data_IF_037029010959
#
_entry.id   IF_037029010959
#
_cell.length_a   1.000
_cell.length_b   1.000
_cell.length_c   1.000
_cell.angle_alpha   90.00
_cell.angle_beta   90.00
_cell.angle_gamma   90.00
#
_symmetry.space_group_name_H-M   'P 1'
#
loop_
_entity.id
_entity.type
_entity.pdbx_description
1 polymer ?
#
# COMPACT_ATOMS: atom_id res chain seq x y z
N UNK A 1 -40.76 -78.42 32.57
CA UNK A 1 -41.31 -77.63 30.95
C UNK A 1 -40.52 -76.12 31.95
N UNK A 2 -39.21 -75.76 31.24
CA UNK A 2 -38.49 -74.47 32.10
C UNK A 2 -38.59 -73.68 30.83
N UNK A 3 -38.92 -72.38 30.70
CA UNK A 3 -38.83 -71.12 30.41
C UNK A 3 -37.75 -70.58 30.46
N UNK A 4 -36.92 -69.67 29.43
CA UNK A 4 -35.92 -69.42 29.38
C UNK A 4 -35.98 -67.92 29.64
N UNK A 5 -35.73 -67.05 30.44
CA UNK A 5 -35.18 -65.65 30.99
C UNK A 5 -34.51 -64.69 29.72
N UNK A 6 -35.11 -63.81 29.33
CA UNK A 6 -34.55 -63.25 27.92
C UNK A 6 -33.77 -62.20 29.22
N UNK A 7 -32.59 -61.64 29.02
CA UNK A 7 -32.09 -60.64 28.98
C UNK A 7 -31.93 -59.11 27.96
N UNK A 8 -32.36 -58.32 28.37
CA UNK A 8 -31.77 -56.95 27.70
C UNK A 8 -31.04 -56.22 28.47
N UNK A 9 -29.95 -56.23 27.00
CA UNK A 9 -28.85 -55.42 27.13
C UNK A 9 -29.31 -53.83 26.88
N UNK A 10 -29.02 -53.34 27.56
CA UNK A 10 -29.26 -51.33 27.16
C UNK A 10 -28.19 -50.87 26.93
N UNK A 11 -28.06 -50.50 25.64
CA UNK A 11 -26.74 -49.91 25.34
C UNK A 11 -26.95 -48.74 25.22
N UNK A 12 -25.92 -47.74 26.04
CA UNK A 12 -26.05 -46.28 26.74
C UNK A 12 -25.64 -45.13 25.81
N UNK A 13 -25.63 -45.06 25.01
CA UNK A 13 -24.87 -43.69 24.36
C UNK A 13 -24.37 -42.46 24.93
N UNK A 14 -23.28 -42.56 24.86
CA UNK A 14 -22.52 -41.37 25.73
C UNK A 14 -22.59 -40.63 24.03
N UNK A 15 -22.96 -39.30 23.84
CA UNK A 15 -22.82 -38.18 23.60
C UNK A 15 -21.95 -37.91 23.69
N UNK A 16 -20.81 -37.58 22.91
CA UNK A 16 -19.56 -36.83 22.85
C UNK A 16 -19.75 -35.06 22.94
N UNK A 17 -20.21 -34.49 23.89
CA UNK A 17 -20.31 -33.03 23.12
C UNK A 17 -19.33 -32.46 22.91
N UNK A 18 -18.66 -32.32 21.09
CA UNK A 18 -18.03 -31.30 21.09
C UNK A 18 -17.65 -30.33 21.77
N UNK A 19 -17.07 -29.52 22.46
CA UNK A 19 -16.95 -27.88 23.01
C UNK A 19 -16.33 -27.53 21.79
N UNK A 20 -16.34 -27.11 21.17
CA UNK A 20 -15.85 -25.88 19.83
C UNK A 20 -15.44 -24.95 20.89
N UNK A 21 -13.93 -24.58 20.85
CA UNK A 21 -13.14 -23.63 21.62
C UNK A 21 -12.82 -22.84 20.88
N UNK A 22 -13.88 -21.53 20.28
CA UNK A 22 -13.75 -20.26 19.82
C UNK A 22 -12.77 -19.68 20.53
N UNK A 23 -11.26 -20.07 18.91
CA UNK A 23 -10.13 -19.35 19.38
C UNK A 23 -10.67 -18.29 19.17
N UNK A 24 -10.46 -17.59 20.46
CA UNK A 24 -10.44 -15.54 19.91
C UNK A 24 -9.52 -15.06 19.22
N UNK A 25 -9.63 -14.44 18.05
CA UNK A 25 -8.98 -13.90 16.66
C UNK A 25 -7.93 -12.87 18.15
N UNK A 26 -6.71 -12.84 17.73
CA UNK A 26 -6.12 -11.76 18.82
C UNK A 26 -6.09 -10.39 18.01
N UNK A 27 -6.25 -9.73 18.77
CA UNK A 27 -6.50 -7.81 18.05
C UNK A 27 -5.42 -7.60 17.27
N UNK A 28 -6.14 -7.20 16.04
CA UNK A 28 -4.81 -6.68 14.81
C UNK A 28 -4.10 -5.76 15.85
N UNK A 29 -3.04 -5.50 15.63
CA UNK A 29 -1.68 -5.22 16.54
C UNK A 29 -1.91 -3.43 15.39
N UNK A 30 -1.41 -2.62 16.56
CA UNK A 30 -1.28 -0.89 16.55
C UNK A 30 -0.07 -0.71 16.35
N UNK A 31 0.54 0.04 15.38
CA UNK A 31 1.99 0.67 15.53
C UNK A 31 2.16 2.12 15.39
N UNK A 32 2.66 2.73 16.58
CA UNK A 32 2.68 4.16 15.99
C UNK A 32 4.24 4.82 15.89
N UNK A 33 4.99 5.90 15.91
CA UNK A 33 6.21 5.48 15.06
C UNK A 33 6.97 6.39 15.74
N UNK A 34 8.49 6.85 15.60
CA UNK A 34 9.51 7.64 15.98
C UNK A 34 9.74 8.23 14.75
N UNK A 35 9.89 9.62 14.76
CA UNK A 35 10.70 10.37 13.25
C UNK A 35 12.28 9.99 14.06
N UNK A 36 13.15 9.63 12.98
CA UNK A 36 14.50 9.20 12.88
C UNK A 36 15.10 10.35 12.34
N UNK A 37 14.22 11.35 11.14
CA UNK A 37 14.85 12.56 10.34
C UNK A 37 13.44 12.83 9.61
N UNK A 38 13.60 14.49 9.49
CA UNK A 38 13.08 15.11 8.71
C UNK A 38 13.64 15.72 7.22
N UNK A 39 12.87 15.76 6.28
CA UNK A 39 13.34 15.99 4.93
C UNK A 39 12.39 16.98 4.09
N UNK A 40 13.15 18.31 3.33
CA UNK A 40 12.26 18.71 2.41
C UNK A 40 11.43 18.15 1.72
N UNK A 41 10.81 18.35 1.39
CA UNK A 41 9.55 18.04 0.26
C UNK A 41 8.92 18.98 -0.41
N UNK A 42 8.67 19.00 -1.78
CA UNK A 42 8.12 20.02 -2.29
C UNK A 42 6.02 20.20 -2.47
N UNK A 43 6.08 21.34 -1.23
CA UNK A 43 4.92 21.66 -1.11
C UNK A 43 3.73 21.51 -2.26
N UNK A 44 4.19 21.86 -3.50
CA UNK A 44 3.31 21.67 -5.03
C UNK A 44 3.36 20.06 -5.20
N UNK A 45 3.89 18.82 -4.48
CA UNK A 45 3.88 17.70 -4.98
C UNK A 45 2.54 17.06 -4.66
N UNK A 46 1.68 16.90 -5.61
CA UNK A 46 0.36 16.37 -5.66
C UNK A 46 0.70 14.62 -5.03
N UNK A 47 1.03 14.27 -4.32
CA UNK A 47 2.27 12.52 -4.22
C UNK A 47 0.87 11.63 -4.65
N UNK A 48 1.31 10.69 -5.54
CA UNK A 48 0.92 9.71 -5.72
C UNK A 48 1.33 8.20 -5.79
N UNK A 49 2.71 8.45 -5.96
CA UNK A 49 3.90 7.31 -5.89
C UNK A 49 4.76 7.27 -5.34
N UNK A 50 5.40 6.56 -4.34
CA UNK A 50 7.05 6.77 -3.94
C UNK A 50 7.51 5.92 -3.63
N UNK A 51 8.43 5.81 -3.87
CA UNK A 51 9.48 4.36 -3.73
C UNK A 51 10.91 5.12 -3.91
N UNK A 52 11.68 3.90 -3.11
CA UNK A 52 13.50 4.26 -3.52
C UNK A 52 13.81 3.41 -4.32
N UNK A 53 14.44 3.22 -4.79
CA UNK A 53 15.40 2.61 -5.79
C UNK A 53 17.19 2.99 -6.27
N UNK A 54 17.76 1.76 -5.94
CA UNK A 54 19.11 2.25 -6.15
C UNK A 54 19.48 3.46 -5.09
N UNK A 55 19.58 3.46 -3.84
CA UNK A 55 19.70 4.71 -3.07
C UNK A 55 19.14 6.30 -3.76
N UNK A 56 17.96 6.55 -4.61
CA UNK A 56 17.16 7.32 -5.10
C UNK A 56 15.95 7.04 -4.80
N UNK A 57 15.36 8.19 -4.54
CA UNK A 57 13.86 8.59 -4.23
C UNK A 57 13.32 9.14 -5.46
N UNK A 58 12.28 8.15 -5.94
CA UNK A 58 11.35 8.59 -6.66
C UNK A 58 9.71 8.68 -6.82
N UNK A 59 9.31 9.48 -7.27
CA UNK A 59 7.63 10.34 -7.02
C UNK A 59 7.32 10.58 -8.07
N UNK A 60 5.95 10.10 -8.39
CA UNK A 60 5.03 10.29 -9.10
C UNK A 60 3.97 11.23 -8.39
N UNK A 61 3.04 12.49 -9.54
CA UNK A 61 2.43 13.28 -8.88
C UNK A 61 1.31 13.46 -9.93
N UNK A 62 0.31 13.73 -9.40
CA UNK A 62 -1.03 13.88 -10.01
C UNK A 62 -1.23 15.06 -10.22
N UNK A 63 -2.63 15.40 -10.38
CA UNK A 63 -3.19 16.25 -11.53
C UNK A 63 -2.74 16.82 -12.75
N UNK A 64 -3.95 17.40 -13.67
CA UNK A 64 -4.32 17.51 -15.05
C UNK A 64 -3.23 18.49 -15.59
N UNK A 65 -2.23 18.21 -16.46
CA UNK A 65 -1.41 19.36 -16.78
C UNK A 65 -0.10 19.76 -15.68
N UNK A 66 -0.13 18.80 -14.31
CA UNK A 66 0.75 19.17 -13.48
C UNK A 66 1.64 17.61 -13.38
N UNK A 67 0.45 16.34 -13.72
CA UNK A 67 1.06 14.74 -13.47
C UNK A 67 2.77 14.78 -14.10
N UNK A 68 3.43 14.18 -13.06
CA UNK A 68 4.90 14.00 -13.32
C UNK A 68 5.30 12.94 -12.83
N UNK A 69 5.94 11.95 -13.52
CA UNK A 69 7.41 11.14 -12.41
C UNK A 69 8.98 12.20 -12.35
N UNK A 70 9.00 11.92 -11.33
CA UNK A 70 10.30 12.69 -10.86
C UNK A 70 11.21 11.92 -9.87
N UNK A 71 12.24 11.95 -10.26
CA UNK A 71 13.62 11.72 -9.08
C UNK A 71 14.23 13.04 -8.25
N UNK A 72 14.29 12.51 -7.14
CA UNK A 72 14.26 13.38 -6.12
C UNK A 72 15.75 13.20 -5.29
N UNK A 73 16.10 14.17 -5.12
CA UNK A 73 17.14 14.40 -4.10
C UNK A 73 16.69 13.94 -2.47
N UNK A 74 17.30 13.38 -1.88
CA UNK A 74 15.99 12.91 -0.78
C UNK A 74 16.64 13.78 0.75
N UNK A 75 18.16 14.48 0.61
CA UNK A 75 18.29 15.02 1.49
C UNK A 75 17.95 16.99 1.26
N UNK A 76 17.65 17.14 0.06
CA UNK A 76 17.46 18.62 -0.20
C UNK A 76 16.08 19.04 -0.79
N UNK A 77 15.64 17.35 -1.03
CA UNK A 77 13.91 17.61 -1.44
C UNK A 77 13.88 18.00 -3.14
N UNK A 78 15.23 18.61 -3.70
CA UNK A 78 15.05 19.24 -4.76
C UNK A 78 15.48 17.95 -6.27
N UNK A 79 14.48 18.58 -7.38
CA UNK A 79 13.88 17.73 -8.41
C UNK A 79 14.80 17.44 -9.67
N UNK A 80 15.62 16.02 -9.31
CA UNK A 80 17.02 16.10 -10.27
C UNK A 80 16.91 15.67 -11.45
N UNK A 81 15.43 15.13 -11.89
CA UNK A 81 14.58 14.64 -13.16
C UNK A 81 13.34 14.71 -13.12
N UNK A 82 12.89 15.14 -14.42
CA UNK A 82 11.38 14.84 -14.17
C UNK A 82 11.10 14.76 -15.77
N UNK A 83 9.98 14.05 -15.92
CA UNK A 83 9.15 13.35 -16.90
C UNK A 83 7.88 13.79 -16.26
N UNK A 84 7.07 15.23 -17.75
CA UNK A 84 6.19 15.57 -17.69
C UNK A 84 5.31 14.57 -17.71
N UNK A 85 3.87 13.99 -18.05
CA UNK A 85 2.68 13.25 -18.31
C UNK A 85 2.16 14.33 -19.34
N UNK A 86 1.17 13.90 -20.45
CA UNK A 86 0.79 14.45 -21.39
C UNK A 86 -0.58 15.15 -20.17
N UNK A 87 -1.13 16.50 -20.74
CA UNK A 87 -2.26 17.06 -19.57
C UNK A 87 -3.06 16.47 -19.70
N UNK A 88 -3.96 15.64 -20.23
CA UNK A 88 -4.79 15.39 -20.72
C UNK A 88 -5.05 14.01 -19.54
N UNK A 89 -3.77 13.60 -18.69
CA UNK A 89 -3.63 12.49 -17.65
C UNK A 89 -3.49 12.76 -16.83
N UNK A 90 -4.32 12.52 -15.05
CA UNK A 90 -3.85 12.64 -14.20
C UNK A 90 -3.13 11.67 -13.89
N UNK A 91 -2.23 11.67 -13.31
CA UNK A 91 -0.36 10.98 -13.09
C UNK A 91 -1.07 10.10 -11.59
N UNK A 92 -0.40 9.13 -11.35
CA UNK A 92 -1.08 7.95 -10.01
C UNK A 92 0.01 7.44 -10.02
N UNK A 93 -0.16 5.98 -9.06
CA UNK A 93 0.91 5.53 -8.36
C UNK A 93 1.76 4.95 -9.00
N UNK A 94 3.64 4.93 -8.77
CA UNK A 94 4.51 4.37 -9.90
C UNK A 94 5.15 3.26 -8.79
N UNK A 95 5.62 2.52 -9.23
CA UNK A 95 6.72 1.79 -8.80
C UNK A 95 7.80 1.33 -9.87
N UNK A 96 9.27 0.55 -8.82
CA UNK A 96 9.78 0.11 -9.99
C UNK A 96 9.73 -1.62 -10.35
N UNK A 97 10.10 -1.77 -11.38
CA UNK A 97 10.16 -3.38 -11.75
C UNK A 97 11.10 -3.64 -12.90
N UNK A 98 12.19 -3.99 -12.48
CA UNK A 98 13.82 -3.98 -12.86
C UNK A 98 14.22 -2.97 -13.48
N UNK A 99 14.46 -2.52 -14.97
CA UNK A 99 15.16 -1.37 -14.92
C UNK A 99 14.23 -0.34 -15.36
N UNK A 100 12.96 -0.81 -15.29
CA UNK A 100 11.67 0.29 -15.57
C UNK A 100 11.31 0.64 -14.47
N UNK A 101 10.23 1.74 -14.51
CA UNK A 101 9.41 2.46 -13.74
C UNK A 101 7.87 2.14 -14.74
N UNK A 102 7.04 1.88 -13.81
CA UNK A 102 5.60 1.59 -14.18
C UNK A 102 5.16 3.10 -13.51
N UNK A 103 3.88 3.42 -14.31
CA UNK A 103 3.06 4.50 -13.58
C UNK A 103 1.74 4.38 -14.33
N UNK A 104 0.67 4.77 -13.16
CA UNK A 104 -0.48 4.81 -13.70
C UNK A 104 -1.42 5.84 -14.21
N UNK A 105 -2.81 5.94 -14.50
CA UNK A 105 -3.16 7.09 -14.61
C UNK A 105 -4.66 6.81 -13.84
N UNK A 106 -5.09 7.96 -13.46
CA UNK A 106 -6.82 7.82 -12.35
C UNK A 106 -7.19 6.62 -12.98
N UNK A 107 -8.70 7.66 -14.15
CA UNK A 107 -9.54 7.04 -15.00
C UNK A 107 -8.85 6.85 -16.74
N UNK A 108 -7.65 6.98 -16.77
CA UNK A 108 -7.65 7.33 -18.61
C UNK A 108 -7.41 5.48 -19.17
N UNK A 109 -7.33 4.85 -17.77
CA UNK A 109 -7.55 3.40 -18.06
C UNK A 109 -6.00 2.66 -18.49
N UNK A 110 -5.09 3.96 -18.72
CA UNK A 110 -3.56 3.67 -19.35
C UNK A 110 -2.47 3.99 -18.23
N UNK A 111 -1.59 2.89 -18.48
CA UNK A 111 -0.55 3.06 -17.39
C UNK A 111 0.70 3.19 -18.51
N UNK A 112 1.97 3.64 -17.84
CA UNK A 112 3.02 4.09 -18.66
C UNK A 112 4.34 3.19 -18.09
N UNK A 113 5.73 2.67 -19.28
CA UNK A 113 6.40 2.31 -18.54
C UNK A 113 8.19 3.11 -19.24
N UNK A 114 8.43 3.27 -18.31
CA UNK A 114 9.80 4.38 -18.55
C UNK A 114 11.21 3.49 -18.43
N UNK A 115 12.12 3.86 -18.82
CA UNK A 115 13.15 3.73 -18.45
C UNK A 115 14.10 4.16 -17.24
N UNK A 116 14.38 3.79 -16.33
CA UNK A 116 14.52 4.40 -14.85
C UNK A 116 15.46 5.32 -14.92
N UNK A 117 16.59 4.83 -15.68
CA UNK A 117 17.50 6.38 -15.88
C UNK A 117 17.18 7.81 -16.90
N UNK A 118 16.75 7.16 -17.56
CA UNK A 118 16.83 8.21 -18.38
C UNK A 118 15.00 8.99 -18.55
N UNK A 119 14.26 8.11 -17.97
CA UNK A 119 12.26 8.59 -17.87
C UNK A 119 12.04 8.55 -19.95
N UNK A 120 12.75 7.83 -20.23
CA UNK A 120 12.10 7.93 -22.21
C UNK A 120 11.30 6.52 -21.63
N UNK A 121 10.53 6.87 -22.44
CA UNK A 121 9.09 6.38 -22.69
C UNK A 121 9.43 5.43 -23.90
N UNK A 122 9.20 3.17 -22.98
CA UNK A 122 9.60 2.43 -23.88
C UNK A 122 8.26 1.58 -23.94
N UNK A 123 7.13 2.08 -23.34
CA UNK A 123 5.78 1.44 -23.57
C UNK A 123 4.38 2.02 -22.86
N UNK A 124 3.24 1.31 -23.11
CA UNK A 124 2.18 1.71 -22.55
C UNK A 124 0.97 0.37 -22.11
N UNK A 125 0.66 0.35 -21.25
CA UNK A 125 -0.16 -0.84 -21.22
C UNK A 125 -1.71 -0.12 -20.96
N UNK A 126 -2.73 -1.28 -20.61
CA UNK A 126 -4.09 -0.79 -20.78
C UNK A 126 -4.99 -1.84 -19.05
N UNK A 127 -5.46 -1.14 -18.42
CA UNK A 127 -6.42 -1.72 -17.66
C UNK A 127 -7.89 -0.54 -17.30
N UNK A 128 -8.69 -2.09 -16.37
CA UNK A 128 -10.29 -1.57 -16.47
C UNK A 128 -10.56 -0.97 -15.45
N UNK A 129 -11.06 0.28 -15.12
CA UNK A 129 -11.32 1.16 -13.79
C UNK A 129 -10.17 1.94 -13.36
N UNK A 130 -10.02 2.16 -12.05
CA UNK A 130 -9.44 3.31 -12.11
C UNK A 130 -8.36 2.78 -11.38
N UNK A 131 -6.99 3.61 -11.50
CA UNK A 131 -5.55 3.17 -10.75
C UNK A 131 -5.45 4.04 -9.85
N UNK A 132 -5.16 3.55 -8.42
CA UNK A 132 -4.65 4.26 -7.98
C UNK A 132 -2.76 4.13 -7.47
N UNK A 133 -2.78 3.28 -6.04
CA UNK A 133 -1.38 2.63 -5.78
C UNK A 133 -0.48 1.99 -6.21
N UNK A 134 0.46 1.69 -6.98
CA UNK A 134 1.14 0.35 -7.54
C UNK A 134 2.74 0.33 -6.49
N UNK A 135 2.79 -0.84 -5.88
CA UNK A 135 4.15 -1.57 -5.74
C UNK A 135 4.44 -2.44 -6.28
N UNK A 136 5.66 -3.14 -6.09
CA UNK A 136 6.18 -4.49 -6.73
C UNK A 136 7.31 -5.14 -5.69
N UNK A 137 7.02 -6.35 -6.10
CA UNK A 137 8.33 -6.87 -5.48
C UNK A 137 9.38 -8.28 -6.62
N UNK A 138 9.82 -9.04 -6.17
CA UNK A 138 10.29 -9.60 -7.58
C UNK A 138 9.66 -10.35 -8.27
N UNK A 139 8.02 -10.84 -7.71
CA UNK A 139 7.21 -11.89 -8.14
C UNK A 139 6.28 -11.35 -8.87
N UNK A 140 5.66 -9.67 -8.49
CA UNK A 140 4.18 -9.39 -8.60
C UNK A 140 4.78 -7.49 -8.65
N UNK A 141 3.37 -6.95 -9.49
CA UNK A 141 2.86 -6.02 -9.44
C UNK A 141 1.89 -5.42 -8.62
N UNK A 142 1.56 -5.02 -7.73
CA UNK A 142 0.15 -4.83 -6.79
C UNK A 142 -0.54 -3.71 -7.19
N UNK A 143 -1.71 -3.46 -7.64
CA UNK A 143 -2.16 -1.85 -7.90
C UNK A 143 -3.55 -2.11 -7.33
N UNK A 144 -3.90 -0.66 -6.35
CA UNK A 144 -4.81 -0.47 -5.68
C UNK A 144 -5.63 0.49 -6.76
N UNK A 145 -7.26 0.47 -6.25
CA UNK A 145 -7.77 1.06 -7.19
C UNK A 145 -8.94 1.74 -6.39
N UNK A 146 -8.52 2.06 -4.95
CA UNK A 146 -9.71 2.43 -4.19
C UNK A 146 -10.71 1.86 -3.08
N UNK A 147 -10.87 0.36 -4.02
CA UNK A 147 -11.61 -0.93 -3.36
C UNK A 147 -10.97 -1.28 -2.42
N UNK A 148 -11.52 -2.62 -2.01
CA UNK A 148 -11.08 -3.49 -0.66
C UNK A 148 -10.11 -4.51 -1.47
N UNK A 149 -9.98 -4.37 -3.02
CA UNK A 149 -9.09 -5.60 -3.78
C UNK A 149 -8.05 -4.89 -4.38
N UNK A 150 -6.69 -5.62 -3.78
CA UNK A 150 -5.34 -5.18 -4.71
C UNK A 150 -5.40 -6.43 -6.19
N UNK A 151 -5.14 -5.72 -6.71
CA UNK A 151 -4.94 -6.63 -8.28
C UNK A 151 -3.41 -6.72 -8.34
N UNK A 152 -3.24 -8.02 -8.44
CA UNK A 152 -2.22 -8.76 -8.53
C UNK A 152 -1.42 -9.06 -10.19
N UNK A 153 -0.80 -8.11 -10.49
CA UNK A 153 0.13 -8.02 -12.35
C UNK A 153 1.35 -8.83 -12.25
N UNK A 154 1.31 -9.62 -13.60
CA UNK A 154 2.70 -10.14 -14.11
C UNK A 154 3.84 -9.04 -14.17
N UNK A 155 4.82 -9.20 -13.64
CA UNK A 155 5.48 -8.16 -13.73
C UNK A 155 6.00 -8.13 -15.18
N UNK A 156 5.96 -8.96 -15.97
CA UNK A 156 6.57 -8.67 -17.50
C UNK A 156 5.54 -8.25 -18.39
N UNK A 157 4.52 -8.67 -17.98
CA UNK A 157 3.26 -7.97 -19.21
C UNK A 157 2.53 -7.07 -18.67
N UNK A 158 2.26 -7.04 -17.27
CA UNK A 158 1.74 -5.88 -17.00
C UNK A 158 0.18 -6.65 -16.71
N UNK A 159 -0.19 -7.70 -17.02
CA UNK A 159 -1.93 -8.16 -16.98
C UNK A 159 -2.13 -8.77 -15.81
N UNK A 160 -3.12 -8.54 -15.31
CA UNK A 160 -4.09 -8.73 -14.42
C UNK A 160 -3.85 -10.34 -14.09
N UNK A 161 -3.37 -11.07 -13.21
CA UNK A 161 -3.53 -12.59 -12.74
C UNK A 161 -4.46 -13.00 -11.84
N UNK A 162 -4.53 -12.12 -10.49
CA UNK A 162 -5.80 -12.62 -9.86
C UNK A 162 -5.75 -11.25 -8.68
N UNK A 163 -6.77 -11.07 -7.35
CA UNK A 163 -7.06 -10.37 -6.58
C UNK A 163 -6.97 -10.48 -5.40
N UNK A 164 -6.49 -9.73 -4.79
CA UNK A 164 -6.09 -9.91 -2.79
C UNK A 164 -7.45 -9.27 -2.66
N UNK A 165 -8.39 -10.19 -1.93
CA UNK A 165 -9.41 -9.01 -1.47
C UNK A 165 -8.82 -8.68 0.29
N UNK A 166 -8.52 -7.73 1.02
CA UNK A 166 -8.16 -7.10 2.09
C UNK A 166 -9.77 -7.15 2.70
N UNK A 167 -8.90 -7.50 3.85
CA UNK A 167 -9.98 -7.09 5.10
C UNK A 167 -8.95 -7.22 6.87
N UNK A 168 -10.23 -6.56 7.55
CA UNK A 168 -9.47 -6.62 9.01
C UNK A 168 -10.95 -7.47 9.82
N UNK A 169 -10.33 -8.47 10.50
CA UNK A 169 -11.29 -8.82 11.40
C UNK A 169 -12.47 -9.21 10.57
N UNK A 170 -12.37 -9.89 9.43
CA UNK A 170 -13.10 -9.90 8.20
C UNK A 170 -13.95 -9.19 7.96
N UNK A 171 -13.45 -7.71 7.82
CA UNK A 171 -14.52 -6.73 7.37
C UNK A 171 -13.67 -6.08 6.09
N UNK A 172 -14.19 -5.53 4.91
CA UNK A 172 -13.97 -5.05 4.03
C UNK A 172 -12.46 -3.88 4.29
N UNK A 173 -11.46 -3.79 3.52
CA UNK A 173 -11.10 -2.33 4.14
C UNK A 173 -10.62 -1.23 3.21
N UNK A 174 -11.39 -1.04 2.91
CA UNK A 174 -11.69 0.03 0.97
C UNK A 174 -10.78 0.97 1.57
N UNK A 175 -10.89 2.45 0.33
CA UNK A 175 -9.85 3.30 0.09
C UNK A 175 -8.82 3.39 0.21
N UNK A 176 -8.06 1.57 -0.27
CA UNK A 176 -6.57 1.44 -0.27
C UNK A 176 -6.40 2.45 -1.08
N UNK A 177 -5.28 3.26 -1.29
CA UNK A 177 -4.15 3.97 -2.32
C UNK A 177 -3.05 3.79 -2.20
N UNK A 178 -1.99 4.40 -2.00
CA UNK A 178 -0.63 4.02 -2.93
C UNK A 178 -0.38 3.36 -1.85
N UNK A 179 0.49 2.47 -1.96
CA UNK A 179 1.25 1.04 -2.00
C UNK A 179 2.85 0.54 -1.95
N UNK A 180 3.24 0.33 -0.52
CA UNK A 180 4.89 -0.34 -1.37
C UNK A 180 5.04 -1.60 -0.23
N UNK A 181 5.88 -1.81 -0.70
CA UNK A 181 6.15 -3.63 -0.47
C UNK A 181 7.46 -3.25 0.36
N UNK A 182 6.91 -4.17 2.26
CA UNK A 182 7.81 -3.62 2.71
C UNK A 182 8.42 -5.26 3.34
N UNK A 183 9.67 -5.79 3.37
CA UNK A 183 9.68 -7.31 3.93
C UNK A 183 8.73 -8.28 3.60
N UNK A 184 7.66 -8.14 2.37
CA UNK A 184 7.11 -9.17 2.19
C UNK A 184 5.77 -8.93 2.42
N UNK A 185 5.54 -7.96 3.64
CA UNK A 185 4.21 -6.73 3.40
C UNK A 185 3.24 -6.18 2.82
N UNK A 186 2.23 -5.79 2.14
CA UNK A 186 1.90 -4.97 1.19
C UNK A 186 1.86 -3.46 2.18
N UNK A 187 2.24 -2.58 2.49
CA UNK A 187 1.89 -1.51 3.24
C UNK A 187 0.78 -0.33 2.17
N UNK A 188 -0.08 0.07 2.79
CA UNK A 188 -1.38 0.55 1.90
C UNK A 188 -1.64 1.92 2.88
N UNK A 189 -1.54 3.46 1.89
CA UNK A 189 -2.35 4.06 2.70
C UNK A 189 -4.18 4.14 2.64
N UNK A 190 -4.51 4.47 3.98
CA UNK A 190 -6.22 4.17 3.72
C UNK A 190 -6.12 5.71 3.35
N UNK A 191 -6.82 6.03 2.53
CA UNK A 191 -7.15 7.55 1.79
C UNK A 191 -8.34 7.91 2.66
N UNK A 192 -7.91 9.44 2.98
CA UNK A 192 -8.35 9.96 3.93
C UNK A 192 -8.67 10.22 5.62
N UNK A 193 -6.96 9.21 5.76
CA UNK A 193 -6.84 8.87 6.89
C UNK A 193 -5.36 8.73 6.91
N UNK A 194 -5.22 9.31 8.23
CA UNK A 194 -3.53 8.83 8.96
C UNK A 194 -3.18 8.00 9.27
N UNK A 195 -3.67 6.80 8.34
CA UNK A 195 -3.24 5.23 8.81
C UNK A 195 -3.07 4.68 7.73
N UNK A 196 -2.06 3.84 7.78
CA UNK A 196 -1.45 2.63 6.87
C UNK A 196 -1.89 1.40 7.72
N UNK A 197 -2.56 0.49 6.73
CA UNK A 197 -2.40 -0.75 6.50
C UNK A 197 -1.25 -1.67 6.45
N UNK A 198 -0.76 -2.58 7.12
CA UNK A 198 0.30 -3.65 6.69
C UNK A 198 -0.69 -4.60 6.32
N UNK A 199 -0.39 -5.38 5.38
CA UNK A 199 -1.55 -6.31 4.55
C UNK A 199 -0.68 -7.59 4.05
N UNK A 200 -0.85 -8.90 4.34
CA UNK A 200 -0.22 -9.97 4.18
C UNK A 200 -0.63 -10.31 3.14
N UNK A 201 0.16 -10.59 1.84
CA UNK A 201 -0.43 -10.53 0.47
C UNK A 201 -0.51 -12.01 0.14
N UNK A 202 -0.37 -12.94 0.93
CA UNK A 202 -1.15 -14.37 0.73
C UNK A 202 -2.35 -14.63 0.90
N UNK A 203 -3.02 -13.74 2.21
CA UNK A 203 -4.47 -14.22 2.83
C UNK A 203 -5.35 -13.33 2.58
N UNK A 204 -4.72 -12.13 2.10
CA UNK A 204 -5.40 -10.62 2.31
C UNK A 204 -5.68 -9.69 3.65
N UNK A 205 -5.45 -10.41 4.84
CA UNK A 205 -5.75 -10.17 5.92
C UNK A 205 -5.07 -8.60 6.38
N UNK A 206 -5.21 -7.66 6.87
CA UNK A 206 -4.74 -6.76 7.72
C UNK A 206 -3.95 -7.19 8.78
N UNK A 207 -2.66 -7.35 8.98
CA UNK A 207 -2.10 -7.79 10.47
C UNK A 207 -1.14 -6.81 11.07
N UNK A 208 -1.34 -5.20 10.66
CA UNK A 208 -0.91 -4.24 11.69
C UNK A 208 -1.52 -2.87 10.88
N UNK A 209 -1.75 -1.98 11.77
CA UNK A 209 -2.32 -0.89 11.36
C UNK A 209 -1.00 0.23 12.06
N UNK A 210 -0.77 0.96 10.60
CA UNK A 210 0.60 1.98 11.60
C UNK A 210 -0.43 3.42 11.95
N UNK A 211 -0.60 3.69 12.56
CA UNK A 211 -1.35 5.13 13.21
C UNK A 211 -0.54 6.07 13.51
N UNK A 212 -0.33 7.10 12.00
CA UNK A 212 0.36 8.52 12.01
C UNK A 212 -0.27 9.45 12.04
N UNK A 213 -0.99 9.93 13.03
CA UNK A 213 -1.82 10.91 13.14
C UNK A 213 -0.97 12.04 14.48
N UNK A 214 -0.67 13.07 13.27
CA UNK A 214 -0.08 13.76 14.46
C UNK A 214 1.04 13.86 14.13
N UNK A 215 1.57 13.40 12.84
CA UNK A 215 3.18 13.31 12.13
C UNK A 215 3.18 14.60 11.46
N UNK A 216 2.25 15.21 10.92
CA UNK A 216 2.21 16.63 9.93
C UNK A 216 1.17 17.43 10.62
N UNK A 217 1.15 18.00 11.40
CA UNK A 217 0.21 18.17 11.94
C UNK A 217 -0.54 19.95 10.97
N UNK A 218 -1.98 19.82 11.11
CA UNK A 218 -2.27 20.65 9.69
C UNK A 218 -2.06 21.96 9.52
N UNK A 219 -1.48 22.75 10.96
CA UNK A 219 -0.97 24.25 10.86
C UNK A 219 0.62 23.97 10.12
N UNK A 220 1.17 22.78 9.89
CA UNK A 220 2.32 22.69 8.99
C UNK A 220 2.49 22.34 7.70
N UNK A 221 1.02 22.21 7.46
CA UNK A 221 1.25 21.73 5.82
C UNK A 221 1.21 22.68 5.05
N UNK A 222 1.24 23.83 4.97
CA UNK A 222 1.53 25.18 4.12
C UNK A 222 0.20 25.31 3.47
N UNK A 223 -0.57 24.91 3.41
CA UNK A 223 -2.22 24.91 2.59
C UNK A 223 -3.39 24.10 3.43
N UNK A 224 -4.45 24.69 2.86
CA UNK A 224 -6.07 24.49 3.58
C UNK A 224 -6.38 23.34 2.38
N UNK A 225 -5.93 23.34 1.66
CA UNK A 225 -6.65 21.80 0.69
C UNK A 225 -7.09 20.72 1.59
N UNK A 226 -8.10 20.19 1.37
CA UNK A 226 -9.00 19.14 1.94
C UNK A 226 -7.78 17.82 1.47
N UNK A 227 -7.20 18.13 0.11
CA UNK A 227 -6.55 17.02 -0.47
C UNK A 227 -4.85 16.75 0.06
N UNK A 228 -4.84 17.34 1.10
CA UNK A 228 -3.41 17.76 1.77
C UNK A 228 -3.04 16.44 3.02
N UNK A 229 -3.54 15.16 1.90
CA UNK A 229 -3.60 14.01 3.29
C UNK A 229 -2.63 13.75 3.05
N UNK A 230 -2.09 12.51 4.27
CA UNK A 230 -0.99 10.95 3.81
C UNK A 230 -1.32 10.58 2.75
N UNK A 231 -0.04 10.42 1.88
CA UNK A 231 0.06 9.66 0.80
C UNK A 231 1.37 9.64 0.40
N UNK A 232 1.62 8.38 0.10
CA UNK A 232 3.15 8.06 0.08
C UNK A 232 4.00 7.09 0.62
N UNK A 233 4.53 6.43 0.61
CA UNK A 233 5.06 5.18 1.49
C UNK A 233 6.56 4.76 0.58
N UNK A 234 7.60 4.93 1.15
CA UNK A 234 9.10 4.34 0.31
C UNK A 234 9.57 3.59 0.99
N UNK A 235 10.43 2.38 0.89
CA UNK A 235 11.13 1.58 1.88
C UNK A 235 12.58 1.32 1.24
N UNK A 236 13.41 1.44 1.90
CA UNK A 236 14.47 1.72 1.26
C UNK A 236 15.10 0.08 2.23
N UNK A 237 15.28 -0.76 1.10
CA UNK A 237 16.02 -2.65 1.78
C UNK A 237 17.37 -2.62 2.02
N UNK A 238 17.85 -1.44 1.64
CA UNK A 238 19.93 -1.50 1.20
C UNK A 238 19.66 -0.78 3.31
N UNK A 239 19.12 0.49 3.76
CA UNK A 239 19.78 0.84 4.88
C UNK A 239 18.21 0.38 5.76
N UNK A 240 17.10 -0.44 5.33
CA UNK A 240 15.98 -0.38 6.17
C UNK A 240 15.30 0.67 6.81
N UNK A 241 15.05 1.44 6.12
CA UNK A 241 14.26 2.57 6.36
C UNK A 241 13.28 2.87 5.58
N UNK A 242 12.18 3.29 6.37
CA UNK A 242 10.74 3.87 5.85
C UNK A 242 10.51 5.24 5.72
N UNK A 243 10.57 5.18 4.61
CA UNK A 243 9.80 6.72 4.35
C UNK A 243 8.25 6.99 4.42
N UNK A 244 7.63 8.09 5.02
CA UNK A 244 6.63 8.63 4.52
C UNK A 244 6.16 10.36 4.21
N UNK A 245 5.49 10.16 3.39
CA UNK A 245 4.84 11.98 3.19
C UNK A 245 3.53 11.94 2.97
N UNK A 246 2.75 13.26 2.42
CA UNK A 246 1.41 13.00 1.88
C UNK A 246 1.32 14.22 1.07
N UNK A 247 0.42 14.36 0.31
CA UNK A 247 0.12 15.32 -1.14
C UNK A 247 0.33 17.02 -0.27
N UNK A 248 1.06 17.38 -1.07
CA UNK A 248 1.15 18.83 -1.02
C UNK A 248 1.95 18.76 0.68
N UNK A 249 2.63 18.04 1.46
CA UNK A 249 3.25 18.60 2.38
C UNK A 249 4.54 18.56 2.30
N UNK A 250 5.02 19.25 3.06
CA UNK A 250 6.16 20.36 2.56
C UNK A 250 7.64 19.42 3.20
N UNK A 251 7.16 18.41 3.91
CA UNK A 251 7.88 17.30 5.15
C UNK A 251 7.64 16.06 4.41
N UNK A 252 8.97 15.20 4.14
CA UNK A 252 8.88 13.83 3.85
C UNK A 252 9.76 13.34 5.32
N UNK A 253 9.28 12.24 5.65
CA UNK A 253 9.36 11.89 7.24
C UNK A 253 10.42 10.61 6.89
N UNK A 254 11.61 9.97 7.68
CA UNK A 254 12.19 9.11 7.92
C UNK A 254 11.62 8.40 9.08
N UNK A 255 10.89 7.07 9.01
CA UNK A 255 10.19 6.73 10.86
C UNK A 255 10.65 5.19 11.17
N UNK A 256 10.74 5.18 12.66
CA UNK A 256 10.41 4.28 12.79
C UNK A 256 9.58 3.56 13.67
N UNK A 257 8.83 2.37 12.94
CA UNK A 257 7.66 1.59 14.03
C UNK A 257 7.64 1.15 15.31
N UNK A 258 6.75 1.95 16.01
CA UNK A 258 7.03 1.14 17.47
C UNK A 258 5.50 0.53 17.76
N UNK A 259 5.46 -0.51 17.82
CA UNK A 259 4.37 -1.38 18.65
C UNK A 259 3.43 -0.84 19.84
N UNK A 260 2.29 -0.04 20.16
CA UNK A 260 1.85 0.44 20.71
C UNK A 260 1.11 -0.43 21.73
N UNK A 261 1.58 -1.04 23.44
CA UNK A 261 1.38 -1.83 24.03
C UNK A 261 -0.16 -1.63 24.32
N UNK A 262 -1.02 -2.03 24.41
CA UNK A 262 -2.42 -2.57 25.25
C UNK A 262 -1.81 -2.70 26.19
#
# INVERSE_FOLDING_TARGET
MKTPASLLLGAALFGATLLGATAAQAAIPVYGFVVKATYPHDPQAFTQGLFVKDGHLYESTGQKGQSSLRKVDLKTGKVQQKKALADEYFGEGSTAVGENIVTLTWQSNVGFVYDARSFALKGRFNYKGEGWGLASDAKAVYMSDGSNEIRVLDPKTLEEQRRIRVTADGKPVTQLNELEVVEGEIYANVWGTDVIARIDPASGNVIGWINLTGLLPPEQRGTTSADAVLNGIAWDARQHKLYVTGKLWPKLFEIELVKIQK
#
